data_IF_566875597172
#
_entry.id   IF_566875597172
#
_cell.length_a   1.000
_cell.length_b   1.000
_cell.length_c   1.000
_cell.angle_alpha   90.00
_cell.angle_beta   90.00
_cell.angle_gamma   90.00
#
_symmetry.space_group_name_H-M   'P 1'
#
loop_
_entity.id
_entity.type
_entity.pdbx_description
1 polymer ?
#
# COMPACT_ATOMS: atom_id res chain seq x y z
N UNK A 1 -12.36 9.47 -5.38
CA UNK A 1 -13.15 9.67 -4.25
C UNK A 1 -12.45 9.20 -2.69
N UNK A 2 -12.15 9.77 -2.27
CA UNK A 2 -11.90 9.91 -0.75
C UNK A 2 -12.74 9.10 0.18
N UNK A 3 -12.90 7.37 0.68
CA UNK A 3 -13.98 7.11 1.92
C UNK A 3 -13.31 7.43 3.17
N UNK A 4 -13.98 7.66 3.83
CA UNK A 4 -13.64 8.29 4.89
C UNK A 4 -12.49 8.82 5.65
N UNK A 5 -12.03 9.35 4.39
CA UNK A 5 -10.57 10.88 4.11
C UNK A 5 -9.13 9.56 4.08
N UNK A 6 -9.99 8.49 3.65
CA UNK A 6 -8.49 7.78 3.54
C UNK A 6 -8.79 7.01 2.13
N UNK A 7 -7.25 7.09 1.80
CA UNK A 7 -6.92 6.55 0.49
C UNK A 7 -6.98 5.05 0.38
N UNK A 8 -7.50 4.86 -0.65
CA UNK A 8 -7.95 3.10 -0.98
C UNK A 8 -7.00 2.84 -2.90
N UNK A 9 -5.99 2.04 -3.04
CA UNK A 9 -5.35 2.18 -3.39
C UNK A 9 -5.66 0.57 -4.78
N UNK A 10 -5.69 0.64 -6.67
CA UNK A 10 -5.67 -0.50 -6.97
C UNK A 10 -4.94 -0.66 -7.76
N UNK A 11 -3.79 -0.91 -7.68
CA UNK A 11 -2.50 -1.38 -8.34
C UNK A 11 -2.78 -2.33 -9.48
N UNK A 12 -2.57 -2.14 -10.77
CA UNK A 12 -2.90 -3.44 -11.95
C UNK A 12 -3.23 -2.52 -12.80
N UNK A 13 -2.25 -2.94 -14.13
CA UNK A 13 -1.58 -2.59 -15.13
C UNK A 13 -2.72 -2.64 -16.52
N UNK A 14 -3.73 -3.48 -15.76
CA UNK A 14 -4.64 -4.08 -17.00
C UNK A 14 -5.86 -3.32 -15.86
N UNK A 15 -6.24 -2.73 -15.25
CA UNK A 15 -7.57 -2.52 -14.68
C UNK A 15 -8.65 -1.58 -15.73
N UNK A 16 -7.85 -1.10 -16.74
CA UNK A 16 -9.44 -0.75 -17.88
C UNK A 16 -9.17 -1.49 -18.62
N UNK A 17 -8.94 -2.69 -19.15
CA UNK A 17 -8.78 -3.70 -19.72
C UNK A 17 -10.53 -3.92 -19.97
N UNK A 18 -11.18 -3.67 -21.52
CA UNK A 18 -12.85 -4.05 -21.21
C UNK A 18 -13.22 -5.12 -21.26
N UNK A 19 -11.84 -6.18 -21.49
CA UNK A 19 -11.99 -7.66 -21.73
C UNK A 19 -12.22 -8.55 -20.43
N UNK A 20 -11.86 -7.89 -18.91
CA UNK A 20 -11.27 -8.29 -18.14
C UNK A 20 -11.93 -7.42 -17.01
N UNK A 21 -13.15 -7.92 -16.98
CA UNK A 21 -14.42 -7.27 -15.47
C UNK A 21 -13.99 -7.65 -14.21
N UNK A 22 -13.08 -8.85 -14.00
CA UNK A 22 -12.46 -9.14 -12.94
C UNK A 22 -11.60 -8.34 -11.96
N UNK A 23 -10.96 -7.21 -13.09
CA UNK A 23 -9.77 -6.54 -13.08
C UNK A 23 -10.32 -5.28 -12.60
N UNK A 24 -11.69 -4.84 -12.56
CA UNK A 24 -11.83 -3.79 -12.46
C UNK A 24 -11.85 -3.29 -10.86
N UNK A 25 -11.27 -1.91 -10.47
CA UNK A 25 -11.09 -1.66 -9.09
C UNK A 25 -12.70 -1.42 -8.88
N UNK A 26 -12.84 -1.69 -7.57
CA UNK A 26 -14.35 -1.56 -6.60
C UNK A 26 -14.31 -0.35 -6.45
N UNK A 27 -15.71 0.07 -6.36
CA UNK A 27 -16.65 1.40 -5.93
C UNK A 27 -15.41 2.22 -4.93
N UNK A 28 -14.76 3.90 -5.22
CA UNK A 28 -13.83 4.07 -4.27
C UNK A 28 -12.72 4.03 -3.67
N UNK A 29 -12.02 2.74 -4.75
CA UNK A 29 -10.97 2.51 -4.63
C UNK A 29 -10.19 3.26 -6.38
N UNK A 30 -8.91 4.00 -6.07
CA UNK A 30 -8.30 4.82 -6.74
C UNK A 30 -7.28 3.74 -7.65
N UNK A 31 -7.41 3.45 -9.03
CA UNK A 31 -6.76 2.57 -9.83
C UNK A 31 -5.60 3.34 -10.07
N UNK A 32 -4.07 2.88 -10.37
CA UNK A 32 -2.91 3.10 -10.80
C UNK A 32 -3.00 1.72 -11.52
N UNK A 33 -1.88 2.09 -12.52
CA UNK A 33 -1.02 0.95 -13.45
C UNK A 33 0.65 0.82 -13.46
N UNK A 34 1.10 1.76 -12.63
CA UNK A 34 2.53 1.16 -12.39
C UNK A 34 2.87 2.02 -10.96
N UNK A 35 4.36 2.17 -10.72
CA UNK A 35 5.24 2.27 -9.74
C UNK A 35 4.92 3.88 -10.18
N UNK A 36 5.24 4.57 -10.76
CA UNK A 36 5.46 5.99 -11.12
C UNK A 36 4.51 6.94 -10.93
N UNK A 37 3.15 6.13 -11.27
CA UNK A 37 1.31 6.15 -10.82
C UNK A 37 1.67 6.44 -9.35
N UNK A 38 1.67 5.21 -8.66
CA UNK A 38 1.50 4.92 -7.36
C UNK A 38 2.21 5.81 -6.27
N UNK A 39 3.37 6.41 -7.16
CA UNK A 39 4.42 7.27 -6.19
C UNK A 39 3.59 8.51 -6.23
N UNK A 40 2.97 8.85 -7.26
CA UNK A 40 2.84 10.04 -7.73
C UNK A 40 1.42 10.06 -6.53
N UNK A 41 0.68 9.23 -6.35
CA UNK A 41 -0.99 9.59 -5.78
C UNK A 41 -0.39 9.44 -4.40
N UNK A 42 0.62 8.54 -3.91
CA UNK A 42 0.72 8.46 -2.75
C UNK A 42 1.28 10.01 -2.19
N UNK A 43 2.37 10.35 -2.61
CA UNK A 43 2.98 11.83 -2.10
C UNK A 43 1.86 12.88 -2.62
N UNK A 44 0.88 12.73 -3.55
CA UNK A 44 -0.18 13.81 -3.43
C UNK A 44 -1.01 13.62 -2.09
N UNK A 45 -1.41 12.37 -1.63
CA UNK A 45 -2.07 11.97 -0.24
C UNK A 45 -1.59 12.61 1.15
N UNK A 46 -0.18 12.12 0.59
CA UNK A 46 0.69 13.01 2.11
C UNK A 46 0.61 14.33 2.63
N UNK A 47 1.01 15.02 0.95
CA UNK A 47 0.84 16.75 1.05
C UNK A 47 -0.74 16.90 1.68
N UNK A 48 -1.83 16.14 1.34
CA UNK A 48 -3.37 16.36 2.00
C UNK A 48 -3.50 16.16 3.54
N UNK A 49 -2.17 15.75 4.21
CA UNK A 49 -2.72 14.74 5.14
C UNK A 49 -4.11 13.49 4.98
N UNK A 50 -3.73 12.72 3.96
CA UNK A 50 -4.68 11.53 3.51
C UNK A 50 -4.01 10.55 4.16
N UNK A 51 -4.31 9.74 4.91
CA UNK A 51 -3.96 8.27 5.49
C UNK A 51 -4.51 7.03 3.72
N UNK A 52 -3.63 6.13 4.33
CA UNK A 52 -3.53 5.12 3.39
C UNK A 52 -5.35 4.35 4.27
N UNK A 53 -6.21 3.50 3.34
CA UNK A 53 -7.47 2.76 4.05
C UNK A 53 -6.76 1.47 3.50
N UNK A 54 -6.64 1.19 2.36
CA UNK A 54 -6.08 0.13 2.18
C UNK A 54 -5.11 0.38 0.45
N UNK A 55 -4.50 -1.00 0.62
CA UNK A 55 -4.14 -1.31 -1.06
C UNK A 55 -4.24 -2.75 -1.38
N UNK A 56 -4.56 -2.82 -2.83
CA UNK A 56 -4.87 -4.05 -3.21
C UNK A 56 -4.09 -4.63 -4.71
N UNK A 57 -3.59 -5.32 -5.35
CA UNK A 57 -2.46 -5.25 -6.36
C UNK A 57 -2.29 -6.12 -6.95
N UNK A 58 -2.26 -6.48 -8.17
CA UNK A 58 -1.66 -7.32 -9.09
C UNK A 58 -0.02 -7.39 -8.77
N UNK A 59 0.45 -8.66 -8.89
CA UNK A 59 1.52 -8.98 -8.46
C UNK A 59 2.73 -8.35 -9.78
N UNK A 60 2.41 -9.25 -11.11
CA UNK A 60 2.94 -8.84 -12.19
C UNK A 60 1.69 -7.72 -12.97
N UNK A 61 2.77 -6.36 -13.03
CA UNK A 61 2.32 -5.16 -13.43
C UNK A 61 2.95 -5.28 -15.38
N UNK A 62 3.77 -6.30 -16.12
CA UNK A 62 3.57 -6.26 -17.08
C UNK A 62 5.23 -6.26 -17.21
N UNK A 63 6.21 -6.69 -18.12
CA UNK A 63 7.60 -6.73 -18.67
C UNK A 63 8.31 -5.08 -18.33
N UNK A 64 9.41 -5.68 -17.22
CA UNK A 64 9.92 -4.15 -17.03
C UNK A 64 10.12 -3.05 -16.42
N UNK A 65 8.61 -3.53 -15.42
CA UNK A 65 7.94 -2.98 -14.76
C UNK A 65 8.19 -3.87 -13.31
N UNK A 66 8.19 -2.70 -12.05
CA UNK A 66 8.49 -3.41 -10.91
C UNK A 66 6.98 -4.21 -10.65
N UNK A 67 7.59 -5.19 -9.33
CA UNK A 67 6.38 -5.71 -9.44
C UNK A 67 5.38 -4.90 -8.08
N UNK A 68 4.43 -5.77 -8.31
CA UNK A 68 3.42 -4.83 -7.34
C UNK A 68 4.08 -5.18 -5.95
N UNK A 69 4.33 -6.08 -5.47
CA UNK A 69 5.06 -6.92 -4.21
C UNK A 69 6.28 -5.43 -3.59
N UNK A 70 6.88 -5.06 -4.97
CA UNK A 70 8.01 -4.19 -4.42
C UNK A 70 7.57 -2.79 -4.46
N UNK A 71 6.39 -2.58 -4.92
CA UNK A 71 5.29 -1.14 -4.88
C UNK A 71 4.75 -1.32 -3.51
N UNK A 72 4.08 -2.50 -2.73
CA UNK A 72 4.27 -2.13 -1.40
C UNK A 72 5.02 -2.13 -0.66
N UNK A 73 6.14 -2.90 -0.67
CA UNK A 73 7.16 -3.22 0.06
C UNK A 73 7.65 -1.57 0.60
N UNK A 74 7.84 -0.74 -0.84
CA UNK A 74 8.12 0.56 -1.10
C UNK A 74 7.16 1.46 0.16
N UNK A 75 6.24 1.06 0.11
CA UNK A 75 4.94 1.90 0.65
C UNK A 75 5.43 1.54 2.51
N UNK A 76 5.18 0.42 2.69
CA UNK A 76 5.74 0.34 4.01
C UNK A 76 7.21 0.53 4.30
N UNK A 77 7.86 0.86 3.84
CA UNK A 77 9.31 1.23 3.72
C UNK A 77 9.49 2.96 4.49
N UNK A 78 8.61 3.91 3.47
CA UNK A 78 8.60 5.20 3.37
C UNK A 78 7.89 5.92 3.89
N UNK A 79 6.34 5.05 4.54
CA UNK A 79 4.93 5.48 5.02
C UNK A 79 4.89 4.41 6.01
N UNK A 80 5.50 4.43 6.87
CA UNK A 80 5.23 3.03 7.78
C UNK A 80 4.03 3.23 8.77
N UNK A 81 3.92 4.86 8.99
CA UNK A 81 3.29 5.23 9.86
C UNK A 81 1.36 4.99 9.32
N UNK A 82 1.33 4.84 7.96
CA UNK A 82 0.04 4.11 7.25
C UNK A 82 -0.22 3.05 7.64
N UNK A 83 0.76 2.71 8.15
CA UNK A 83 0.51 0.84 8.47
C UNK A 83 0.22 0.89 10.19
N UNK A 84 -0.35 1.86 10.63
CA UNK A 84 -0.84 1.72 12.36
C UNK A 84 -2.06 1.44 12.54
N UNK A 85 -3.15 1.28 11.39
CA UNK A 85 -4.57 1.41 11.89
C UNK A 85 -5.38 -0.27 11.12
N UNK A 86 -6.16 -0.27 10.55
CA UNK A 86 -6.72 -1.32 9.84
C UNK A 86 -6.85 -0.92 8.83
N UNK A 87 -5.91 -0.63 8.14
CA UNK A 87 -5.68 -0.57 6.91
C UNK A 87 -5.72 -2.18 6.28
N UNK A 88 -6.22 -2.41 4.83
CA UNK A 88 -6.66 -3.49 4.26
C UNK A 88 -5.25 -3.62 3.12
N UNK A 89 -4.30 -4.62 3.85
CA UNK A 89 -3.22 -4.87 2.31
C UNK A 89 -4.06 -6.71 1.61
N UNK A 90 -4.43 -6.26 0.20
CA UNK A 90 -4.98 -7.68 -0.22
C UNK A 90 -3.45 -7.97 -1.82
N UNK A 91 -3.65 -9.31 -2.08
CA UNK A 91 -3.35 -9.28 -3.22
C UNK A 91 -4.19 -9.48 -4.54
N UNK A 92 -4.51 -9.18 -5.44
CA UNK A 92 -5.49 -10.08 -6.03
C UNK A 92 -4.89 -10.37 -7.71
N UNK A 93 -3.83 -10.58 -7.74
CA UNK A 93 -2.89 -11.43 -9.03
C UNK A 93 -3.37 -12.36 -9.47
N UNK A 94 -3.73 -12.60 -10.71
CA UNK A 94 -4.44 -14.19 -10.81
C UNK A 94 -3.31 -15.60 -10.78
N UNK A 95 -2.24 -15.29 -10.26
CA UNK A 95 -1.97 -16.42 -9.99
C UNK A 95 -2.18 -16.75 -8.43
N UNK A 96 -3.02 -17.38 -8.20
CA UNK A 96 -3.57 -18.24 -7.14
C UNK A 96 -2.61 -18.68 -5.99
N UNK A 97 -1.88 -19.01 -6.27
CA UNK A 97 -0.94 -20.29 -5.64
C UNK A 97 0.42 -19.16 -5.16
N UNK A 98 0.57 -17.61 -5.29
CA UNK A 98 1.28 -16.79 -5.35
C UNK A 98 1.06 -15.96 -3.94
N UNK A 99 -0.26 -15.77 -4.50
CA UNK A 99 -0.96 -15.06 -3.16
C UNK A 99 -0.94 -15.07 -1.59
N UNK A 100 -0.45 -16.38 -1.24
CA UNK A 100 -0.76 -15.97 0.49
C UNK A 100 0.86 -15.87 0.61
N UNK A 101 1.84 -16.37 -0.48
CA UNK A 101 2.74 -16.21 0.21
C UNK A 101 3.38 -14.57 0.10
N UNK A 102 3.01 -13.81 -0.85
CA UNK A 102 2.94 -12.72 -0.75
C UNK A 102 2.31 -12.09 0.28
N UNK A 103 0.88 -12.43 0.59
CA UNK A 103 0.36 -11.70 1.56
C UNK A 103 0.95 -12.19 3.06
N UNK A 104 1.47 -13.16 3.30
CA UNK A 104 1.86 -13.59 4.16
C UNK A 104 3.36 -12.65 4.73
N UNK A 105 4.11 -13.08 3.95
CA UNK A 105 5.59 -11.86 3.59
C UNK A 105 5.09 -10.37 4.20
N UNK A 106 3.98 -9.80 3.51
CA UNK A 106 3.72 -8.78 3.90
C UNK A 106 2.80 -8.61 5.22
N UNK A 107 2.59 -9.02 5.90
CA UNK A 107 1.99 -9.39 7.33
C UNK A 107 3.37 -9.12 8.59
N UNK A 108 3.97 -9.80 7.96
CA UNK A 108 5.69 -10.28 8.40
C UNK A 108 6.49 -8.64 8.23
N UNK A 109 6.31 -8.61 7.45
CA UNK A 109 6.88 -6.69 6.98
C UNK A 109 6.28 -5.93 7.74
N UNK A 110 4.84 -5.40 7.49
CA UNK A 110 3.76 -4.75 8.13
C UNK A 110 4.57 -4.89 10.05
N UNK A 111 4.01 -6.21 10.40
CA UNK A 111 4.29 -6.33 11.81
C UNK A 111 5.59 -6.07 12.37
N UNK A 112 6.39 -6.63 11.53
CA UNK A 112 7.58 -5.79 12.28
C UNK A 112 8.00 -4.14 12.03
N UNK A 113 7.79 -3.69 11.12
CA UNK A 113 7.71 -2.13 11.30
C UNK A 113 6.66 -1.89 11.97
N UNK A 114 5.48 -2.58 12.44
CA UNK A 114 4.59 -1.92 13.56
C UNK A 114 5.42 -1.88 15.00
N UNK A 115 5.75 -3.06 14.96
CA UNK A 115 7.04 -2.87 16.49
C UNK A 115 7.73 -1.69 16.57
N UNK A 116 8.56 -1.97 15.47
CA UNK A 116 9.74 -0.81 15.00
C UNK A 116 9.27 0.17 15.66
N UNK A 117 8.29 1.34 15.17
CA UNK A 117 7.94 2.56 15.52
C UNK A 117 7.63 2.33 16.94
N UNK A 118 6.46 1.26 17.35
CA UNK A 118 6.22 1.15 18.89
C UNK A 118 7.16 1.67 19.17
N UNK A 119 8.59 0.66 19.13
CA UNK A 119 9.68 1.20 20.22
C UNK A 119 10.66 2.27 19.47
N UNK A 120 10.40 2.37 18.61
CA UNK A 120 11.21 4.84 18.66
C UNK A 120 10.04 5.42 19.51
N UNK A 121 8.96 5.06 18.89
CA UNK A 121 7.65 6.34 20.02
C UNK A 121 7.58 5.98 21.34
N UNK A 122 8.16 5.12 21.97
CA UNK A 122 8.67 4.42 23.50
C UNK A 122 9.94 5.28 23.71
N UNK A 123 10.57 5.19 22.82
CA UNK A 123 12.20 6.05 23.23
C UNK A 123 11.76 7.40 23.62
N UNK A 124 11.34 8.22 22.63
CA UNK A 124 10.80 9.47 22.55
C UNK A 124 10.19 9.74 23.63
N UNK A 125 9.62 9.10 24.18
CA UNK A 125 8.44 9.29 25.07
C UNK A 125 9.53 9.67 26.47
N UNK A 126 10.62 8.79 26.75
CA UNK A 126 11.70 8.67 27.75
C UNK A 126 12.77 9.98 27.37
N UNK A 127 12.85 10.23 26.08
CA UNK A 127 13.82 11.21 26.10
C UNK A 127 13.52 12.66 26.66
N UNK A 128 11.75 12.65 26.08
CA UNK A 128 11.52 14.11 25.77
C UNK A 128 10.68 14.90 24.54
N UNK A 129 11.64 13.82 23.49
CA UNK A 129 12.09 14.66 22.08
C UNK A 129 10.32 14.09 21.15
N UNK A 130 10.24 15.22 20.54
CA UNK A 130 9.25 15.19 19.22
C UNK A 130 9.18 14.54 18.30
N UNK A 131 8.62 13.43 17.37
CA UNK A 131 9.25 13.57 15.95
C UNK A 131 8.79 15.31 15.62
N UNK A 132 10.32 15.16 14.78
CA UNK A 132 10.24 16.46 13.69
C UNK A 132 10.21 16.05 12.65
N UNK A 133 8.56 16.95 12.13
CA UNK A 133 8.40 16.43 10.19
C UNK A 133 8.54 17.60 9.66
#
# INVERSE_FOLDING_TARGET
MLREGKLYIWLDDRWNDEASTDRRPPEGWMPVADFSELKSLVKRAMKKGVLLGGLSFDNDLGDGKKEGKDCAEWIVQNYPEWFLGDEILKVHSDNSSARPLIEGHFNDVIDERKHNLMVEMKKMKQSGETLGY
#
